data_IF_241112738710
#
_entry.id   IF_241112738710
#
_cell.length_a   1.000
_cell.length_b   1.000
_cell.length_c   1.000
_cell.angle_alpha   90.00
_cell.angle_beta   90.00
_cell.angle_gamma   90.00
#
_symmetry.space_group_name_H-M   'P 1'
#
loop_
_entity.id
_entity.type
_entity.pdbx_description
1 polymer ?
#
# COMPACT_ATOMS: atom_id res chain seq x y z
N UNK A 1 -14.44 23.23 -3.95
CA UNK A 1 -14.71 21.79 -4.23
C UNK A 1 -13.94 20.82 -3.16
N UNK A 2 -14.79 20.55 -2.61
CA UNK A 2 -14.28 19.06 -1.67
C UNK A 2 -13.60 17.54 -1.96
N UNK A 3 -12.68 17.45 -1.92
CA UNK A 3 -12.05 16.10 -2.67
C UNK A 3 -12.05 15.07 -0.97
N UNK A 4 -13.29 14.13 -1.18
CA UNK A 4 -12.98 13.05 -0.35
C UNK A 4 -11.39 12.07 -0.11
N UNK A 5 -11.21 12.16 1.15
CA UNK A 5 -9.66 11.56 1.61
C UNK A 5 -9.35 10.25 1.22
N UNK A 6 -9.97 9.89 0.02
CA UNK A 6 -10.00 8.19 -0.03
C UNK A 6 -9.39 7.75 -1.48
N UNK A 7 -9.66 9.25 -2.63
CA UNK A 7 -8.97 9.11 -4.12
C UNK A 7 -7.65 9.38 -4.44
N UNK A 8 -6.66 8.40 -4.14
CA UNK A 8 -5.27 9.37 -5.08
C UNK A 8 -5.65 9.82 -6.65
N UNK A 9 -5.37 10.65 -6.72
CA UNK A 9 -5.41 11.07 -8.06
C UNK A 9 -3.88 11.69 -8.31
N UNK A 10 -3.48 11.01 -9.54
CA UNK A 10 -2.24 11.33 -10.00
C UNK A 10 -2.13 12.12 -10.95
N UNK A 11 -1.56 13.26 -11.14
CA UNK A 11 -1.22 14.51 -12.34
C UNK A 11 -0.06 14.35 -12.63
N UNK A 12 0.14 14.30 -13.97
CA UNK A 12 1.60 14.50 -14.84
C UNK A 12 2.23 15.82 -14.22
N UNK A 13 3.40 15.76 -14.26
CA UNK A 13 4.08 17.33 -13.53
C UNK A 13 4.38 18.34 -15.12
N UNK A 14 4.27 17.39 -16.39
CA UNK A 14 4.65 17.76 -17.48
C UNK A 14 3.78 18.43 -18.44
N UNK A 15 2.10 17.83 -18.11
CA UNK A 15 1.06 17.86 -18.53
C UNK A 15 -0.24 17.60 -18.32
N UNK A 16 -1.10 18.10 -18.78
CA UNK A 16 -2.46 17.93 -18.07
C UNK A 16 -3.33 16.38 -17.92
N UNK A 17 -2.17 15.38 -18.26
CA UNK A 17 -2.64 14.23 -17.74
C UNK A 17 -3.23 14.13 -16.15
N UNK A 18 -4.21 13.02 -16.42
CA UNK A 18 -4.52 12.80 -14.83
C UNK A 18 -5.19 11.77 -14.54
N UNK A 19 -4.71 10.33 -13.70
CA UNK A 19 -5.67 9.43 -13.28
C UNK A 19 -5.78 9.02 -11.82
N UNK A 20 -7.38 8.76 -12.12
CA UNK A 20 -7.87 8.52 -10.73
C UNK A 20 -7.61 6.80 -10.53
N UNK A 21 -7.89 6.03 -10.94
CA UNK A 21 -7.38 4.69 -11.30
C UNK A 21 -6.62 4.29 -12.04
N UNK A 22 -5.38 4.08 -11.86
CA UNK A 22 -4.42 3.19 -12.86
C UNK A 22 -3.26 3.01 -12.02
N UNK A 23 -2.54 1.67 -12.81
CA UNK A 23 -1.49 1.13 -12.02
C UNK A 23 -0.30 2.38 -12.16
N UNK A 24 0.66 2.47 -11.27
CA UNK A 24 1.94 2.96 -11.67
C UNK A 24 2.60 2.56 -12.74
N UNK A 25 2.47 1.45 -13.54
CA UNK A 25 2.74 1.24 -14.97
C UNK A 25 2.34 1.80 -16.54
N UNK A 26 1.04 2.46 -15.96
CA UNK A 26 0.45 2.96 -16.49
C UNK A 26 0.76 5.07 -16.78
N UNK A 27 1.31 5.26 -15.69
CA UNK A 27 1.78 6.12 -15.76
C UNK A 27 3.42 6.32 -16.13
N UNK A 28 4.31 5.40 -16.09
CA UNK A 28 5.75 5.25 -16.91
C UNK A 28 5.21 5.18 -18.28
N UNK A 29 4.29 4.41 -18.82
CA UNK A 29 3.99 3.90 -19.71
C UNK A 29 3.97 6.02 -20.20
N UNK A 30 2.65 6.38 -19.80
CA UNK A 30 2.63 7.96 -20.57
C UNK A 30 3.78 8.18 -20.01
N UNK A 31 4.82 8.49 -19.51
CA UNK A 31 6.05 9.22 -19.06
C UNK A 31 7.20 9.04 -20.54
N UNK A 32 6.93 7.71 -21.07
CA UNK A 32 8.14 7.49 -21.63
C UNK A 32 6.99 7.05 -23.42
N UNK A 33 5.99 7.28 -23.54
CA UNK A 33 5.70 7.08 -24.77
C UNK A 33 4.70 8.53 -25.19
N UNK A 34 3.47 8.98 -24.25
CA UNK A 34 2.65 9.54 -24.50
C UNK A 34 2.43 10.96 -23.94
N UNK A 35 3.52 11.18 -23.26
CA UNK A 35 4.27 13.23 -22.59
C UNK A 35 4.82 13.74 -23.60
N UNK A 36 3.81 14.96 -23.47
CA UNK A 36 4.60 15.63 -24.75
C UNK A 36 5.58 16.44 -24.71
N UNK A 37 5.72 17.20 -22.94
CA UNK A 37 6.64 18.25 -22.55
C UNK A 37 7.43 17.22 -21.55
N UNK A 38 7.82 16.04 -21.58
CA UNK A 38 8.93 14.98 -20.84
C UNK A 38 10.57 15.89 -21.25
N UNK A 39 11.00 15.86 -20.05
CA UNK A 39 12.20 16.26 -20.62
C UNK A 39 12.50 15.02 -21.32
N UNK A 40 14.01 14.69 -21.91
CA UNK A 40 14.49 13.57 -22.66
C UNK A 40 15.15 12.72 -21.84
N UNK A 41 16.11 13.27 -20.58
CA UNK A 41 16.58 12.24 -19.79
C UNK A 41 15.57 11.33 -19.12
N UNK A 42 14.65 12.73 -18.79
CA UNK A 42 13.51 11.37 -17.89
C UNK A 42 13.02 10.67 -19.09
N UNK A 43 12.11 11.03 -20.07
CA UNK A 43 11.73 10.15 -20.76
C UNK A 43 12.70 8.91 -21.20
N UNK A 44 13.84 8.63 -21.58
CA UNK A 44 14.90 8.06 -21.69
C UNK A 44 14.71 7.39 -20.28
N UNK A 45 14.84 7.40 -19.30
CA UNK A 45 14.66 6.63 -18.02
C UNK A 45 13.43 5.86 -17.88
N UNK A 46 12.35 6.52 -17.99
CA UNK A 46 11.59 5.81 -18.31
C UNK A 46 11.23 4.58 -19.21
N UNK A 47 11.67 4.85 -20.45
CA UNK A 47 11.47 4.06 -21.67
C UNK A 47 12.52 2.50 -21.37
N UNK A 48 13.38 2.92 -21.31
CA UNK A 48 14.56 1.84 -20.49
C UNK A 48 13.88 1.34 -19.53
N UNK A 49 13.23 1.54 -18.59
CA UNK A 49 12.56 0.92 -17.67
C UNK A 49 11.34 0.05 -18.07
N UNK A 50 10.23 0.95 -18.86
CA UNK A 50 9.54 -0.21 -19.88
C UNK A 50 10.11 -1.34 -20.53
N UNK A 51 11.27 -0.98 -21.33
CA UNK A 51 11.48 -2.07 -21.96
C UNK A 51 12.49 -3.56 -21.12
N UNK A 52 13.27 -3.07 -19.78
CA UNK A 52 13.71 -4.26 -18.87
C UNK A 52 12.44 -4.96 -18.56
N UNK A 53 11.45 -4.60 -18.35
CA UNK A 53 10.35 -5.52 -18.01
C UNK A 53 9.98 -6.39 -18.92
N UNK A 54 9.91 -5.78 -20.52
CA UNK A 54 9.46 -6.96 -21.51
C UNK A 54 10.74 -8.09 -21.74
N UNK A 55 11.89 -7.36 -21.21
CA UNK A 55 13.27 -8.45 -21.21
C UNK A 55 13.21 -9.22 -20.10
N UNK A 56 12.76 -8.71 -19.13
CA UNK A 56 12.61 -10.01 -17.55
C UNK A 56 11.47 -9.97 -16.95
N UNK A 57 10.69 -10.45 -17.73
CA UNK A 57 9.14 -10.72 -17.03
C UNK A 57 9.27 -11.55 -15.54
N UNK A 58 10.18 -11.66 -15.02
CA UNK A 58 10.07 -12.58 -13.78
C UNK A 58 10.89 -11.60 -12.34
N UNK A 59 10.70 -10.55 -12.83
CA UNK A 59 11.87 -9.55 -11.86
C UNK A 59 10.89 -8.35 -11.17
N UNK A 60 8.95 -8.27 -11.32
CA UNK A 60 8.50 -7.63 -10.31
C UNK A 60 8.12 -8.50 -9.45
N UNK A 61 8.71 -9.05 -8.71
CA UNK A 61 9.29 -9.09 -7.10
C UNK A 61 10.97 -8.75 -6.52
N UNK A 62 10.75 -7.10 -6.38
CA UNK A 62 11.54 -6.54 -5.55
C UNK A 62 11.13 -7.14 -4.28
N UNK A 63 11.15 -8.52 -3.67
CA UNK A 63 11.22 -8.70 -2.55
C UNK A 63 11.93 -7.40 -1.73
N UNK A 64 11.46 -7.13 -1.06
CA UNK A 64 12.08 -6.04 0.25
C UNK A 64 12.58 -7.36 0.88
N UNK A 65 13.84 -7.10 0.64
CA UNK A 65 14.77 -7.97 1.18
C UNK A 65 15.17 -7.60 3.00
N UNK A 66 14.50 -6.70 3.01
CA UNK A 66 14.10 -6.23 4.92
C UNK A 66 12.71 -5.88 5.27
N UNK A 67 11.90 -7.20 4.50
CA UNK A 67 10.43 -6.65 4.90
C UNK A 67 10.38 -8.15 5.97
N UNK A 68 10.72 -8.02 7.10
CA UNK A 68 10.32 -9.07 8.44
C UNK A 68 8.85 -9.21 7.93
N UNK A 69 8.92 -10.43 8.34
CA UNK A 69 7.38 -10.96 7.78
C UNK A 69 6.53 -10.42 9.91
N UNK A 70 5.33 -10.54 9.74
CA UNK A 70 4.87 -10.29 10.87
C UNK A 70 5.20 -11.23 12.42
N UNK A 71 5.02 -13.04 11.59
CA UNK A 71 5.54 -13.96 12.30
C UNK A 71 6.88 -13.50 13.14
N UNK A 72 7.58 -13.08 12.08
CA UNK A 72 9.63 -12.83 12.91
C UNK A 72 9.33 -12.14 13.67
N UNK A 73 8.34 -11.24 14.17
CA UNK A 73 8.05 -10.69 15.85
C UNK A 73 7.02 -11.20 16.54
N UNK A 74 6.09 -11.85 15.98
CA UNK A 74 5.19 -12.48 17.33
C UNK A 74 5.37 -13.96 17.16
N UNK A 75 6.38 -14.17 18.30
CA UNK A 75 7.06 -15.18 18.99
C UNK A 75 5.47 -16.05 19.45
N UNK A 76 4.70 -16.16 19.87
CA UNK A 76 3.52 -16.43 20.74
C UNK A 76 2.06 -15.68 20.45
N UNK A 77 1.38 -16.34 19.49
CA UNK A 77 0.02 -16.39 19.45
C UNK A 77 -0.83 -16.41 20.97
N UNK A 78 -0.06 -17.51 21.53
CA UNK A 78 -1.10 -17.87 23.03
C UNK A 78 -0.49 -16.72 24.15
N UNK A 79 -2.31 -16.19 24.48
CA UNK A 79 -1.44 -15.29 25.84
C UNK A 79 -1.79 -16.04 27.03
N UNK A 80 -0.36 -15.82 27.61
CA UNK A 80 -0.39 -16.40 29.64
C UNK A 80 -1.37 -16.18 30.06
N UNK A 81 -1.75 -17.24 30.68
CA UNK A 81 -3.28 -16.97 31.92
C UNK A 81 -3.48 -16.28 32.22
N UNK A 82 -2.14 -15.60 33.03
CA UNK A 82 -2.31 -13.98 33.54
C UNK A 82 -3.28 -12.55 33.48
N UNK A 83 -2.69 -12.40 31.17
CA UNK A 83 -3.39 -11.40 30.31
C UNK A 83 -4.65 -12.14 30.01
N UNK A 84 -4.62 -13.52 29.80
CA UNK A 84 -6.51 -13.85 29.58
C UNK A 84 -7.49 -13.04 30.72
N UNK A 85 -7.11 -13.58 31.86
CA UNK A 85 -7.45 -13.22 33.16
C UNK A 85 -7.88 -11.98 33.08
N UNK A 86 -6.90 -10.98 33.10
CA UNK A 86 -6.50 -9.32 32.72
C UNK A 86 -8.07 -8.77 31.67
N UNK A 87 -7.99 -9.52 30.35
CA UNK A 87 -8.92 -9.00 29.07
C UNK A 87 -10.53 -9.86 29.66
N UNK A 88 -10.35 -10.59 30.08
CA UNK A 88 -11.94 -11.51 30.90
C UNK A 88 -12.51 -10.32 31.73
N UNK A 89 -11.55 -10.01 32.31
CA UNK A 89 -11.85 -9.61 33.93
C UNK A 89 -12.31 -7.91 33.19
N UNK A 90 -11.54 -6.83 32.48
CA UNK A 90 -12.14 -5.76 31.35
C UNK A 90 -13.23 -6.13 30.92
N UNK A 91 -13.25 -7.07 30.23
CA UNK A 91 -14.66 -7.45 28.97
C UNK A 91 -15.99 -7.44 30.51
N UNK A 92 -15.33 -8.46 31.54
CA UNK A 92 -17.11 -8.23 32.38
C UNK A 92 -17.05 -7.09 32.92
N UNK A 93 -16.57 -6.47 33.70
CA UNK A 93 -16.51 -4.72 33.76
C UNK A 93 -17.31 -3.61 32.67
N UNK A 94 -16.56 -3.62 31.56
CA UNK A 94 -17.64 -3.09 30.14
C UNK A 94 -19.15 -3.95 30.29
N UNK A 95 -19.13 -4.78 30.22
CA UNK A 95 -20.55 -5.08 29.90
C UNK A 95 -21.18 -5.09 31.27
N UNK A 96 -21.00 -4.90 32.43
CA UNK A 96 -21.64 -4.44 33.54
C UNK A 96 -22.01 -2.81 33.66
N UNK A 97 -20.72 -2.32 33.40
CA UNK A 97 -21.56 -0.68 33.15
C UNK A 97 -22.30 -0.38 32.00
N UNK A 98 -22.20 -1.46 30.90
CA UNK A 98 -22.83 -0.64 29.91
C UNK A 98 -24.52 -1.10 29.85
N UNK A 99 -24.64 -2.17 30.77
CA UNK A 99 -25.76 -2.86 31.48
C UNK A 99 -25.56 -4.04 29.66
N UNK A 100 -25.27 -4.49 29.22
CA UNK A 100 -24.89 -5.55 28.13
C UNK A 100 -24.97 -6.67 28.74
N UNK A 101 -26.33 -7.67 28.44
CA UNK A 101 -25.94 -9.11 28.81
C UNK A 101 -25.47 -10.03 28.23
N UNK A 102 -24.39 -11.07 28.89
CA UNK A 102 -23.73 -11.42 28.19
C UNK A 102 -24.98 -12.87 28.28
N UNK A 103 -24.69 -13.64 26.55
CA UNK A 103 -25.26 -14.53 26.56
C UNK A 103 -24.21 -15.39 26.04
#
# INVERSE_FOLDING_TARGET
KEVSKRHYQETCNYCSYSQNKGSFQDFEEHLANNCPNVPSDIKQIYLNKVLARFKNPREESIKNIHQTKIYDFNKSSKLILERTNEINKACVKAFVICDISWR
#
